data_IF_103129326727
#
_entry.id   IF_103129326727
#
_cell.length_a   1.000
_cell.length_b   1.000
_cell.length_c   1.000
_cell.angle_alpha   90.00
_cell.angle_beta   90.00
_cell.angle_gamma   90.00
#
_symmetry.space_group_name_H-M   'P 1'
#
loop_
_entity.id
_entity.type
_entity.pdbx_description
1 polymer ?
#
# COMPACT_ATOMS: atom_id res chain seq x y z
N UNK A 1 35.34 -12.37 5.03
CA UNK A 1 35.19 -11.01 4.94
C UNK A 1 35.05 -11.17 2.75
N UNK A 2 33.51 -11.46 2.68
CA UNK A 2 33.13 -11.40 1.31
C UNK A 2 31.96 -9.94 0.92
N UNK A 3 33.22 -9.55 -0.25
CA UNK A 3 32.94 -8.48 -0.61
C UNK A 3 31.58 -8.47 -1.92
N UNK A 4 30.50 -8.56 -1.32
CA UNK A 4 29.57 -8.54 -2.39
C UNK A 4 28.22 -8.16 -1.54
N UNK A 5 28.22 -6.51 -1.80
CA UNK A 5 27.57 -5.34 -0.67
C UNK A 5 25.54 -5.74 -1.18
N UNK A 6 25.65 -6.81 -2.15
CA UNK A 6 23.90 -6.39 -2.80
C UNK A 6 23.23 -7.87 -2.49
N UNK A 7 23.04 -8.57 -1.28
CA UNK A 7 22.08 -9.80 -1.85
C UNK A 7 20.89 -10.01 -2.82
N UNK A 8 21.04 -10.29 -3.83
CA UNK A 8 20.18 -10.03 -4.98
C UNK A 8 18.49 -10.54 -4.59
N UNK A 9 18.20 -11.43 -3.87
CA UNK A 9 17.40 -12.06 -3.28
C UNK A 9 16.46 -10.62 -2.26
N UNK A 10 17.25 -10.21 -1.52
CA UNK A 10 16.88 -8.88 -0.87
C UNK A 10 16.72 -7.86 -1.30
N UNK A 11 17.31 -7.36 -2.55
CA UNK A 11 16.71 -6.29 -3.47
C UNK A 11 15.57 -6.36 -4.35
N UNK A 12 15.11 -8.17 -4.75
CA UNK A 12 14.20 -8.65 -5.06
C UNK A 12 12.61 -8.02 -3.73
N UNK A 13 13.03 -8.71 -2.83
CA UNK A 13 12.01 -8.14 -1.04
C UNK A 13 11.47 -6.95 -1.37
N UNK A 14 12.46 -6.43 -1.66
CA UNK A 14 12.10 -4.77 -1.74
C UNK A 14 11.49 -4.31 -2.41
N UNK A 15 11.53 -4.64 -3.61
CA UNK A 15 11.32 -3.98 -5.29
C UNK A 15 9.81 -4.67 -4.68
N UNK A 16 9.14 -5.74 -4.89
CA UNK A 16 8.34 -6.70 -4.51
C UNK A 16 7.12 -5.84 -3.03
N UNK A 17 8.17 -5.27 -1.93
CA UNK A 17 7.48 -4.56 -0.95
C UNK A 17 7.10 -3.68 -1.48
N UNK A 18 7.54 -2.89 -2.41
CA UNK A 18 7.62 -1.08 -2.76
C UNK A 18 6.51 -1.10 -3.72
N UNK A 19 6.36 -2.47 -4.86
CA UNK A 19 5.31 -2.51 -6.10
C UNK A 19 4.06 -2.89 -5.04
N UNK A 20 4.31 -3.32 -4.38
CA UNK A 20 2.82 -4.04 -3.60
C UNK A 20 2.29 -2.79 -2.30
N UNK A 21 3.10 -2.24 -2.13
CA UNK A 21 2.51 -1.16 -0.93
C UNK A 21 1.88 0.23 -1.95
N UNK A 22 2.91 0.12 -3.62
CA UNK A 22 2.30 1.35 -4.00
C UNK A 22 1.14 0.87 -4.87
N UNK A 23 0.80 -0.46 -5.55
CA UNK A 23 -0.58 -0.99 -5.69
C UNK A 23 -1.68 -0.83 -5.06
N UNK A 24 -1.10 -1.07 -3.94
CA UNK A 24 -2.21 -1.05 -2.59
C UNK A 24 -2.63 0.48 -1.92
N UNK A 25 -1.74 1.68 -2.15
CA UNK A 25 -1.87 2.92 -1.46
C UNK A 25 -2.60 3.37 -2.93
N UNK A 26 -2.44 2.85 -4.48
CA UNK A 26 -3.10 3.77 -5.32
C UNK A 26 -4.47 3.14 -5.79
N UNK A 27 -4.15 2.09 -4.86
CA UNK A 27 -6.38 1.29 -4.88
C UNK A 27 -6.58 1.91 -3.72
N UNK A 28 -6.06 2.60 -2.30
CA UNK A 28 -6.67 2.95 -1.41
C UNK A 28 -7.14 4.19 -1.78
N UNK A 29 -6.19 5.03 -2.40
CA UNK A 29 -6.71 6.77 -2.50
C UNK A 29 -8.21 6.55 -3.48
N UNK A 30 -7.47 5.30 -4.61
CA UNK A 30 -9.14 5.53 -5.80
C UNK A 30 -10.09 5.46 -5.29
N UNK A 31 -10.26 4.49 -4.42
CA UNK A 31 -11.64 4.07 -3.70
C UNK A 31 -12.30 4.67 -2.85
N UNK A 32 -11.60 5.87 -2.36
CA UNK A 32 -12.31 7.22 -1.63
C UNK A 32 -13.60 7.53 -2.33
N UNK A 33 -13.33 7.88 -3.10
CA UNK A 33 -14.58 8.45 -4.41
C UNK A 33 -15.62 7.58 -4.32
N UNK A 34 -15.85 6.20 -4.31
CA UNK A 34 -16.38 5.06 -4.20
C UNK A 34 -17.21 5.18 -2.84
N UNK A 35 -16.30 4.93 -2.28
CA UNK A 35 -16.65 4.78 -0.25
C UNK A 35 -17.44 5.96 0.17
N UNK A 36 -16.89 7.22 -0.44
CA UNK A 36 -17.57 8.43 -0.12
C UNK A 36 -19.34 8.21 -0.83
N UNK A 37 -19.49 8.01 -1.78
CA UNK A 37 -20.78 7.70 -2.52
C UNK A 37 -21.33 6.85 -2.00
N UNK A 38 -20.90 6.04 -1.58
CA UNK A 38 -21.71 4.81 -0.54
C UNK A 38 -22.28 5.19 0.53
N UNK A 39 -21.31 6.09 1.11
CA UNK A 39 -21.57 6.85 2.48
C UNK A 39 -22.67 8.02 2.52
N UNK A 40 -22.44 8.41 1.78
CA UNK A 40 -23.34 9.92 1.32
C UNK A 40 -24.83 9.10 1.19
N UNK A 41 -24.49 8.20 0.15
CA UNK A 41 -26.25 7.31 0.09
C UNK A 41 -26.58 6.37 1.42
N UNK A 42 -26.22 6.60 2.19
CA UNK A 42 -26.11 5.83 3.44
C UNK A 42 -25.82 4.14 3.50
N UNK A 43 -25.26 3.89 2.69
CA UNK A 43 -25.46 2.04 2.37
C UNK A 43 -23.81 1.39 2.89
N UNK A 44 -24.42 0.79 3.46
CA UNK A 44 -23.48 -0.24 4.93
C UNK A 44 -22.46 -0.63 3.75
N UNK A 45 -22.22 -1.08 2.50
CA UNK A 45 -21.33 -1.08 2.15
C UNK A 45 -20.38 -0.20 1.85
N UNK A 46 -20.33 1.25 2.23
CA UNK A 46 -19.53 2.06 2.20
C UNK A 46 -18.57 2.01 3.58
N UNK A 47 -19.22 1.20 4.91
CA UNK A 47 -18.43 1.33 5.50
C UNK A 47 -17.92 -0.30 5.34
N UNK A 48 -18.15 -1.08 5.38
CA UNK A 48 -17.33 -2.44 4.85
C UNK A 48 -16.48 -2.37 4.21
N UNK A 49 -16.70 -1.39 2.79
CA UNK A 49 -15.11 -1.15 1.91
C UNK A 49 -14.38 -0.15 3.04
N UNK A 50 -14.37 0.59 3.26
CA UNK A 50 -13.67 1.58 4.72
C UNK A 50 -13.14 0.46 5.65
N UNK A 51 -13.82 0.18 5.91
CA UNK A 51 -12.90 -1.11 6.82
C UNK A 51 -11.85 -2.10 6.21
N UNK A 52 -12.61 -2.64 4.98
CA UNK A 52 -11.69 -3.71 4.33
C UNK A 52 -10.86 -3.21 3.79
N UNK A 53 -10.77 -1.72 3.36
CA UNK A 53 -9.59 -1.36 2.43
C UNK A 53 -8.32 -0.97 3.92
N UNK A 54 -8.75 -0.62 5.34
CA UNK A 54 -7.64 -0.10 6.26
C UNK A 54 -7.34 -1.47 6.52
N UNK A 55 -8.03 -2.63 6.84
CA UNK A 55 -7.75 -3.87 7.44
C UNK A 55 -6.72 -4.50 6.26
N UNK A 56 -6.51 -3.88 5.11
CA UNK A 56 -5.80 -4.81 3.61
C UNK A 56 -4.72 -4.08 3.76
N UNK A 57 -4.48 -2.28 3.95
CA UNK A 57 -3.17 -1.67 4.11
C UNK A 57 -2.51 -2.01 5.74
N UNK A 58 -3.01 -2.58 6.83
CA UNK A 58 -2.38 -3.02 8.08
C UNK A 58 -1.85 -4.53 7.59
N UNK A 59 -2.70 -5.11 7.30
CA UNK A 59 -2.27 -6.80 6.71
C UNK A 59 -1.11 -6.38 6.05
N UNK A 60 -0.59 -5.77 5.32
CA UNK A 60 0.49 -5.57 4.39
C UNK A 60 2.03 -5.43 4.92
N UNK A 61 1.02 -4.10 5.71
CA UNK A 61 2.53 -3.49 6.29
C UNK A 61 2.93 -4.62 7.75
N UNK A 62 2.04 -4.72 8.13
CA UNK A 62 2.24 -5.94 9.57
C UNK A 62 3.31 -7.38 8.78
N UNK A 63 2.86 -7.58 7.23
CA UNK A 63 3.32 -8.60 6.45
C UNK A 63 5.09 -8.38 6.20
N UNK A 64 4.99 -7.12 5.90
CA UNK A 64 6.31 -6.44 5.65
C UNK A 64 6.88 -6.13 7.36
N UNK A 65 6.41 -5.83 7.68
CA UNK A 65 7.08 -5.23 9.50
C UNK A 65 7.75 -6.99 9.65
N UNK A 66 7.06 -8.13 9.76
CA UNK A 66 7.47 -9.48 10.29
C UNK A 66 8.72 -9.78 9.04
N UNK A 67 8.70 -9.46 8.15
CA UNK A 67 9.71 -9.61 7.40
C UNK A 67 11.06 -9.11 7.58
N UNK A 68 11.43 -7.77 7.40
CA UNK A 68 12.31 -7.03 7.60
C UNK A 68 11.95 -5.33 7.48
N UNK A 69 12.57 -4.20 8.16
CA UNK A 69 12.60 -2.97 8.58
C UNK A 69 12.82 -2.51 7.05
N UNK A 70 13.40 -3.19 6.22
CA UNK A 70 13.88 -2.51 4.76
C UNK A 70 12.51 -2.55 4.01
N UNK A 71 12.22 -3.67 4.04
CA UNK A 71 10.74 -4.01 3.85
C UNK A 71 9.45 -3.38 4.06
N UNK A 72 9.14 -2.70 5.22
CA UNK A 72 8.34 -2.03 5.97
C UNK A 72 8.13 -0.81 5.36
N UNK A 73 9.87 0.54 4.95
CA UNK A 73 10.45 1.27 4.49
C UNK A 73 9.93 1.33 2.84
N UNK A 74 9.97 0.13 2.44
CA UNK A 74 10.14 0.33 0.94
C UNK A 74 8.72 0.27 0.82
N UNK A 75 7.59 -0.93 1.29
CA UNK A 75 6.57 -0.94 1.03
C UNK A 75 5.83 0.94 1.52
N UNK A 76 6.35 1.32 2.49
CA UNK A 76 5.41 2.79 2.93
C UNK A 76 5.94 3.62 2.16
N UNK A 77 7.13 3.88 1.54
CA UNK A 77 7.41 4.53 0.44
C UNK A 77 6.41 4.07 -0.53
N UNK A 78 6.54 2.96 -1.27
CA UNK A 78 5.43 2.75 -2.01
C UNK A 78 4.16 3.21 -2.26
N UNK A 79 3.14 2.70 -0.65
CA UNK A 79 1.84 3.58 -0.34
C UNK A 79 2.45 4.92 -0.94
N UNK A 80 3.22 6.26 -0.64
CA UNK A 80 3.33 7.35 -0.70
C UNK A 80 3.61 7.35 -2.15
N UNK A 81 4.08 6.69 -2.91
CA UNK A 81 4.19 6.83 -4.46
C UNK A 81 2.66 6.72 -5.03
N UNK A 82 1.74 5.55 -5.00
CA UNK A 82 0.71 5.02 -5.08
C UNK A 82 -0.48 6.65 -4.94
N UNK A 83 -0.18 7.23 -3.35
CA UNK A 83 -0.81 8.38 -3.30
C UNK A 83 -0.77 9.43 -4.37
N UNK A 84 0.84 9.75 -4.31
CA UNK A 84 1.00 10.78 -5.44
C UNK A 84 0.56 10.64 -7.23
N UNK A 85 0.49 9.50 -7.20
CA UNK A 85 -0.01 9.07 -8.59
C UNK A 85 -1.55 9.00 -8.52
N UNK A 86 -2.64 8.66 -8.00
CA UNK A 86 -3.83 8.76 -7.30
C UNK A 86 -4.44 9.92 -7.44
N UNK A 87 -3.39 10.72 -6.83
CA UNK A 87 -4.09 12.67 -7.03
C UNK A 87 -3.72 13.09 -8.31
N UNK A 88 -2.04 12.60 -8.75
CA UNK A 88 -2.15 13.47 -9.93
C UNK A 88 -2.98 13.48 -11.14
N UNK A 89 -4.35 12.69 -11.12
CA UNK A 89 -5.05 11.93 -11.45
C UNK A 89 -6.31 13.13 -11.39
N UNK A 90 -6.40 13.18 -10.67
CA UNK A 90 -7.51 14.39 -9.71
C UNK A 90 -7.55 15.70 -9.89
N UNK A 91 -6.26 15.91 -9.87
CA UNK A 91 -5.78 17.31 -10.31
C UNK A 91 -5.88 17.69 -11.21
#
# INVERSE_FOLDING_TARGET
MTLFPFDPSAGLGWLLAAAAGMALGWLHFRSLASVTRLLVAGRAAGVALHVGRWLLLVALLLLCARTSTGALLAATAGVMGGRAIALRRTA
#
